data_IF_944405269780
#
_entry.id   IF_944405269780
#
_cell.length_a   1.000
_cell.length_b   1.000
_cell.length_c   1.000
_cell.angle_alpha   90.00
_cell.angle_beta   90.00
_cell.angle_gamma   90.00
#
_symmetry.space_group_name_H-M   'P 1'
#
loop_
_entity.id
_entity.type
_entity.pdbx_description
1 polymer ?
#
# COMPACT_ATOMS: atom_id res chain seq x y z
N UNK A 1 -14.32 -7.94 -8.08
CA UNK A 1 -13.88 -7.09 -6.84
C UNK A 1 -13.13 -5.54 -7.52
N UNK A 2 -13.68 -4.76 -6.72
CA UNK A 2 -13.45 -3.30 -7.42
C UNK A 2 -12.09 -3.29 -6.92
N UNK A 3 -11.19 -3.00 -7.76
CA UNK A 3 -9.80 -2.60 -7.37
C UNK A 3 -9.38 -1.62 -6.73
N UNK A 4 -9.81 -0.52 -7.43
CA UNK A 4 -9.80 0.74 -6.76
C UNK A 4 -10.51 0.81 -5.10
N UNK A 5 -10.98 0.26 -4.73
CA UNK A 5 -11.95 0.18 -3.29
C UNK A 5 -11.29 -1.31 -2.68
N UNK A 6 -10.25 -2.41 -3.39
CA UNK A 6 -9.62 -3.59 -2.99
C UNK A 6 -8.77 -2.95 -1.44
N UNK A 7 -8.21 -1.96 -1.48
CA UNK A 7 -6.75 -1.57 -0.56
C UNK A 7 -7.20 -0.80 0.43
N UNK A 8 -8.61 -0.39 0.51
CA UNK A 8 -9.93 -0.35 2.20
C UNK A 8 -9.87 -1.12 2.82
N UNK A 9 -9.92 -2.46 1.99
CA UNK A 9 -10.09 -3.90 2.77
C UNK A 9 -8.94 -4.10 3.60
N UNK A 10 -7.85 -3.89 3.05
CA UNK A 10 -6.19 -4.31 4.04
C UNK A 10 -6.60 -3.46 5.07
N UNK A 11 -6.71 -2.16 5.27
CA UNK A 11 -6.32 -1.05 5.97
C UNK A 11 -7.72 -1.39 6.78
N UNK A 12 -8.89 -1.87 6.35
CA UNK A 12 -10.01 -1.75 7.68
C UNK A 12 -9.93 -3.34 7.80
N UNK A 13 -9.01 -4.24 7.43
CA UNK A 13 -8.73 -5.58 8.48
C UNK A 13 -7.91 -5.35 9.42
N UNK A 14 -6.40 -4.18 8.56
CA UNK A 14 -5.92 -3.54 10.03
C UNK A 14 -6.35 -3.04 11.40
N UNK A 15 -7.27 -1.66 11.07
CA UNK A 15 -8.19 -0.81 12.39
C UNK A 15 -8.91 -1.71 12.74
N UNK A 16 -9.45 -2.88 12.14
CA UNK A 16 -10.22 -3.88 13.17
C UNK A 16 -9.51 -4.65 14.05
N UNK A 17 -8.58 -4.90 13.98
CA UNK A 17 -7.51 -5.39 15.35
C UNK A 17 -6.88 -4.69 15.99
N UNK A 18 -6.06 -3.38 15.43
CA UNK A 18 -5.15 -2.47 15.64
C UNK A 18 -5.98 -1.22 15.41
N UNK A 19 -6.60 -0.73 15.84
CA UNK A 19 -7.00 0.65 15.38
C UNK A 19 -6.01 1.95 15.62
N UNK A 20 -6.27 2.97 14.57
CA UNK A 20 -5.03 3.85 14.66
C UNK A 20 -4.39 4.31 16.35
N UNK A 21 -5.68 5.12 17.08
CA UNK A 21 -5.53 5.21 18.46
C UNK A 21 -4.21 4.13 19.21
N UNK A 22 -4.11 2.66 18.91
CA UNK A 22 -3.24 1.98 19.78
C UNK A 22 -1.79 2.41 18.88
N UNK A 23 -1.59 2.79 18.01
CA UNK A 23 -0.75 2.83 16.74
C UNK A 23 0.40 3.73 17.40
N UNK A 24 -0.17 4.82 18.35
CA UNK A 24 0.33 6.20 18.74
C UNK A 24 0.99 5.62 19.53
N UNK A 25 0.85 4.25 20.83
CA UNK A 25 1.82 3.80 21.72
C UNK A 25 2.88 3.43 21.53
N UNK A 26 3.84 3.25 22.41
CA UNK A 26 5.01 2.47 22.05
C UNK A 26 4.73 0.96 21.52
N UNK A 27 4.13 -0.08 21.93
CA UNK A 27 3.59 -1.16 21.48
C UNK A 27 3.01 -1.21 20.39
N UNK A 28 2.33 -0.12 19.89
CA UNK A 28 1.38 0.36 18.60
C UNK A 28 2.75 -0.02 17.71
N UNK A 29 4.08 0.43 17.57
CA UNK A 29 4.93 0.46 16.44
C UNK A 29 4.99 -1.31 16.31
N UNK A 30 5.59 -2.09 17.36
CA UNK A 30 5.58 -3.63 17.51
C UNK A 30 4.57 -4.28 16.64
N UNK A 31 3.43 -3.56 16.73
CA UNK A 31 2.51 -4.41 16.61
C UNK A 31 2.03 -4.09 15.30
N UNK A 32 2.30 -2.98 14.34
CA UNK A 32 2.17 -2.65 13.30
C UNK A 32 2.99 -3.61 12.28
N UNK A 33 4.78 -3.62 12.93
CA UNK A 33 5.78 -4.30 12.29
C UNK A 33 5.46 -5.75 11.96
N UNK A 34 4.79 -6.38 13.12
CA UNK A 34 4.50 -7.51 12.92
C UNK A 34 3.13 -7.82 12.03
N UNK A 35 2.13 -6.87 12.06
CA UNK A 35 1.39 -7.08 11.14
C UNK A 35 1.46 -7.50 9.78
N UNK A 36 2.65 -6.09 9.57
CA UNK A 36 3.15 -5.73 7.89
C UNK A 36 4.40 -6.84 8.28
N UNK A 37 5.25 -7.11 8.76
CA UNK A 37 6.02 -8.16 8.77
C UNK A 37 5.49 -9.90 8.76
N UNK A 38 4.53 -10.06 8.70
CA UNK A 38 3.99 -11.50 8.63
C UNK A 38 2.67 -10.98 7.20
N UNK A 39 2.45 -10.20 6.28
CA UNK A 39 1.89 -9.91 5.20
C UNK A 39 0.48 -10.31 5.60
N UNK A 40 -0.10 -9.58 7.04
CA UNK A 40 -1.57 -9.73 7.28
C UNK A 40 -2.28 -9.01 6.23
N UNK A 41 -3.71 -10.11 6.09
CA UNK A 41 -4.23 -8.87 5.33
C UNK A 41 -5.72 -10.07 4.33
N UNK A 42 -5.96 -9.76 3.41
CA UNK A 42 -7.13 -10.76 2.61
C UNK A 42 -6.97 -12.09 3.05
N UNK A 43 -5.77 -12.39 2.45
CA UNK A 43 -5.39 -13.91 2.34
C UNK A 43 -5.15 -14.04 4.26
N UNK A 44 -5.11 -13.96 4.85
CA UNK A 44 -5.00 -13.97 6.26
C UNK A 44 -6.18 -13.66 7.17
N UNK A 45 -7.28 -13.11 6.55
CA UNK A 45 -8.51 -12.99 7.48
C UNK A 45 -8.88 -13.65 8.38
N UNK A 46 -9.67 -14.78 7.76
CA UNK A 46 -9.81 -15.68 9.07
C UNK A 46 -8.69 -15.82 10.37
N UNK A 47 -7.16 -15.61 10.08
CA UNK A 47 -6.69 -15.44 11.58
C UNK A 47 -7.04 -14.41 11.80
N UNK A 48 -7.01 -13.18 11.30
CA UNK A 48 -7.57 -11.40 11.70
C UNK A 48 -8.76 -11.36 12.59
N UNK A 49 -9.77 -12.33 11.86
CA UNK A 49 -11.18 -12.23 12.33
C UNK A 49 -11.28 -12.91 13.84
N UNK A 50 -10.61 -14.17 13.86
CA UNK A 50 -10.33 -14.94 15.27
C UNK A 50 -9.49 -14.20 16.19
N UNK A 51 -8.57 -13.25 16.00
CA UNK A 51 -8.17 -12.36 16.98
C UNK A 51 -8.82 -10.92 17.79
N UNK A 52 -9.16 -10.79 18.53
CA UNK A 52 -9.58 -9.53 19.40
C UNK A 52 -9.35 -8.74 19.12
N UNK A 53 -7.32 -8.51 19.36
CA UNK A 53 -6.33 -7.66 19.19
C UNK A 53 -5.05 -8.04 18.63
N UNK A 54 -4.59 -7.78 18.04
CA UNK A 54 -3.38 -7.70 17.04
C UNK A 54 -2.12 -6.75 18.58
N UNK A 55 -2.81 -6.07 19.36
CA UNK A 55 -1.59 -5.38 20.17
C UNK A 55 -0.93 -6.35 21.04
N UNK A 56 0.35 -6.16 21.43
CA UNK A 56 1.47 -6.61 21.78
C UNK A 56 2.21 -5.88 23.02
N UNK A 57 2.11 -6.05 24.10
CA UNK A 57 2.47 -5.70 25.17
C UNK A 57 4.25 -6.36 24.71
N UNK A 58 4.07 -7.79 25.00
CA UNK A 58 5.86 -7.93 24.86
C UNK A 58 5.74 -8.94 23.51
N UNK A 59 7.07 -9.17 23.28
CA UNK A 59 7.60 -9.96 22.15
C UNK A 59 7.23 -11.61 22.75
N UNK A 60 6.96 -11.98 23.64
CA UNK A 60 6.51 -13.27 23.97
C UNK A 60 5.10 -13.32 23.52
N UNK A 61 4.56 -12.46 23.99
CA UNK A 61 3.06 -12.08 23.60
C UNK A 61 2.94 -12.56 22.44
N UNK A 62 3.53 -12.42 21.53
CA UNK A 62 3.43 -11.95 20.15
C UNK A 62 3.75 -13.60 19.56
N UNK A 63 5.11 -13.67 20.09
CA UNK A 63 5.19 -15.85 19.78
C UNK A 63 4.40 -16.56 20.23
N UNK A 64 3.78 -16.56 21.44
CA UNK A 64 2.96 -17.56 21.83
C UNK A 64 1.68 -17.29 20.80
N UNK A 65 1.27 -16.35 20.45
CA UNK A 65 0.06 -16.11 19.28
C UNK A 65 0.70 -16.89 18.27
N UNK A 66 1.51 -16.81 17.43
CA UNK A 66 2.09 -17.52 15.97
C UNK A 66 2.54 -18.98 16.54
N UNK A 67 3.05 -19.29 17.72
CA UNK A 67 3.53 -20.65 17.75
C UNK A 67 1.66 -21.35 18.27
N UNK A 68 1.15 -20.85 18.71
CA UNK A 68 -0.30 -21.36 19.12
C UNK A 68 -0.88 -21.68 17.63
N UNK A 69 -0.99 -20.89 16.76
CA UNK A 69 -1.43 -21.13 15.41
C UNK A 69 -0.53 -22.02 14.18
N UNK A 70 0.60 -22.13 14.54
CA UNK A 70 1.53 -23.32 14.08
C UNK A 70 1.05 -24.66 15.07
N UNK A 71 0.88 -24.91 15.86
CA UNK A 71 0.71 -26.31 17.06
C UNK A 71 -0.52 -26.57 16.15
N UNK A 72 -1.58 -25.64 16.19
CA UNK A 72 -3.06 -25.59 16.18
C UNK A 72 -3.02 -26.54 14.59
N UNK A 73 -2.41 -26.03 13.29
CA UNK A 73 -2.31 -26.30 12.10
C UNK A 73 -1.61 -27.52 11.91
N UNK A 74 -0.54 -27.52 12.86
CA UNK A 74 -0.03 -29.11 12.78
C UNK A 74 -0.77 -30.29 13.21
N UNK A 75 -1.53 -30.33 14.49
CA UNK A 75 -2.77 -30.75 14.89
C UNK A 75 -3.71 -31.24 13.90
N UNK A 76 -4.15 -30.07 13.08
CA UNK A 76 -5.17 -30.16 12.30
C UNK A 76 -4.84 -29.87 10.98
N UNK A 77 -4.33 -30.53 10.03
CA UNK A 77 -3.69 -29.70 8.95
C UNK A 77 -5.26 -29.54 7.85
N UNK A 78 -6.61 -30.18 8.09
CA UNK A 78 -7.35 -29.96 7.15
C UNK A 78 -8.65 -28.64 7.60
N UNK A 79 -8.16 -28.00 8.64
CA UNK A 79 -8.95 -27.05 9.26
C UNK A 79 -7.91 -25.72 9.39
N UNK A 80 -6.34 -26.02 8.84
CA UNK A 80 -5.45 -25.38 9.35
C UNK A 80 -5.64 -23.62 8.48
N UNK A 81 -5.57 -22.67 9.53
CA UNK A 81 -6.23 -21.25 9.19
C UNK A 81 -4.67 -20.69 8.63
N UNK A 82 -4.65 -20.04 7.60
CA UNK A 82 -3.52 -19.03 6.81
C UNK A 82 -3.66 -17.71 7.42
N UNK A 83 -2.18 -17.84 8.83
CA UNK A 83 -1.97 -16.98 9.63
C UNK A 83 -1.18 -16.20 9.02
N UNK A 84 0.12 -16.20 7.88
CA UNK A 84 1.13 -15.38 7.17
C UNK A 84 0.62 -15.47 6.02
N UNK A 85 1.24 -14.55 4.96
CA UNK A 85 0.95 -14.20 3.09
C UNK A 85 2.38 -13.78 3.25
N UNK A 86 3.59 -14.76 3.08
CA UNK A 86 4.88 -14.30 2.34
C UNK A 86 4.48 -13.82 0.80
N UNK A 87 3.76 -13.48 0.19
CA UNK A 87 2.91 -13.38 -1.22
C UNK A 87 2.32 -11.56 -1.08
N UNK A 88 2.14 -11.11 0.27
CA UNK A 88 2.08 -9.85 0.33
C UNK A 88 2.03 -8.46 -0.79
N UNK A 89 1.40 -7.86 -1.47
CA UNK A 89 2.16 -6.85 -2.09
C UNK A 89 2.23 -7.03 -3.42
N UNK A 90 1.53 -8.59 -4.17
CA UNK A 90 2.02 -9.04 -5.38
C UNK A 90 3.54 -9.32 -5.71
N UNK A 91 4.14 -9.71 -4.40
CA UNK A 91 5.40 -10.55 -4.80
C UNK A 91 5.90 -11.15 -3.64
N UNK A 92 6.60 -12.17 -3.88
CA UNK A 92 7.15 -13.07 -2.59
C UNK A 92 8.33 -12.72 -2.13
N UNK A 93 7.60 -12.38 -0.71
CA UNK A 93 9.12 -11.97 -0.01
C UNK A 93 8.74 -12.76 1.20
N UNK A 94 9.82 -13.75 1.52
CA UNK A 94 10.50 -14.31 2.22
C UNK A 94 10.42 -13.79 3.85
N UNK A 95 10.83 -12.75 3.83
CA UNK A 95 10.98 -11.95 5.37
C UNK A 95 9.62 -11.92 5.80
N UNK A 96 8.26 -12.01 5.06
CA UNK A 96 6.97 -11.80 5.83
C UNK A 96 6.60 -13.38 6.36
N UNK A 97 7.46 -14.61 5.92
CA UNK A 97 7.27 -15.81 6.86
C UNK A 97 7.87 -15.51 8.12
N UNK A 98 6.61 -16.00 9.26
CA UNK A 98 7.34 -16.34 10.92
C UNK A 98 8.80 -17.10 10.84
N UNK A 99 9.07 -17.62 10.08
CA UNK A 99 10.50 -18.06 10.22
C UNK A 99 10.83 -18.10 8.65
N UNK A 100 11.34 -16.55 8.18
CA UNK A 100 12.33 -15.91 7.26
C UNK A 100 13.61 -16.85 7.10
N UNK A 101 13.69 -17.16 5.39
CA UNK A 101 14.87 -18.05 5.24
C UNK A 101 15.61 -16.92 5.17
N UNK A 102 17.32 -17.01 5.38
CA UNK A 102 18.16 -15.95 5.84
C UNK A 102 19.94 -16.92 5.15
N UNK A 103 20.48 -16.12 4.36
CA UNK A 103 21.52 -16.36 3.89
C UNK A 103 22.56 -16.26 4.95
N UNK A 104 22.93 -17.75 5.51
CA UNK A 104 24.32 -17.59 6.82
C UNK A 104 25.58 -17.67 5.84
N UNK A 105 26.83 -17.33 7.18
CA UNK A 105 28.44 -17.06 6.22
C UNK A 105 28.74 -18.08 5.73
N UNK A 106 28.50 -19.27 5.59
CA UNK A 106 28.82 -19.95 4.81
C UNK A 106 27.85 -20.22 3.45
N UNK A 107 26.91 -19.24 3.07
CA UNK A 107 26.29 -19.73 1.37
C UNK A 107 24.96 -20.75 2.00
N UNK A 108 25.03 -21.59 2.85
CA UNK A 108 23.55 -21.75 3.45
C UNK A 108 22.61 -21.20 4.46
N UNK A 109 21.48 -21.49 3.64
CA UNK A 109 20.18 -21.13 4.00
C UNK A 109 19.75 -21.53 5.57
N UNK A 110 19.57 -20.99 6.32
CA UNK A 110 18.76 -20.89 7.72
C UNK A 110 17.33 -20.02 7.89
N UNK A 111 16.89 -20.85 8.26
CA UNK A 111 15.69 -20.05 9.29
C UNK A 111 15.70 -19.42 10.58
N UNK A 112 15.26 -18.12 10.22
CA UNK A 112 15.34 -17.75 11.58
C UNK A 112 13.94 -18.40 12.76
N UNK A 113 14.09 -18.45 13.70
CA UNK A 113 13.58 -18.49 14.54
C UNK A 113 11.95 -17.30 14.50
N UNK A 114 11.50 -17.50 15.24
CA UNK A 114 10.52 -16.01 16.17
C UNK A 114 10.65 -15.15 16.67
N UNK A 115 11.73 -15.93 17.62
CA UNK A 115 12.51 -14.97 18.77
C UNK A 115 13.12 -14.09 17.79
N UNK A 116 14.03 -14.85 17.05
CA UNK A 116 15.43 -13.82 16.13
C UNK A 116 14.28 -12.55 15.19
N UNK A 117 13.16 -13.18 14.37
CA UNK A 117 12.62 -12.70 13.74
C UNK A 117 11.75 -11.51 14.64
N UNK A 118 10.97 -11.36 15.53
CA UNK A 118 10.43 -10.66 16.21
C UNK A 118 11.03 -9.75 17.05
N UNK A 119 12.13 -10.43 17.56
CA UNK A 119 12.61 -9.37 18.84
C UNK A 119 13.15 -7.85 18.64
N UNK A 120 13.73 -7.93 17.14
CA UNK A 120 14.29 -6.41 16.52
C UNK A 120 12.99 -5.81 16.73
N UNK A 121 11.51 -5.86 15.95
CA UNK A 121 10.45 -5.40 16.87
C UNK A 121 9.92 -4.48 17.68
N UNK A 122 10.44 -5.42 18.78
CA UNK A 122 10.05 -5.18 20.18
C UNK A 122 11.33 -3.69 20.54
N UNK A 123 12.30 -3.95 20.24
CA UNK A 123 13.65 -3.23 20.86
C UNK A 123 13.02 -1.84 21.44
N UNK A 124 13.64 -1.59 22.68
CA UNK A 124 13.62 -0.05 23.50
C UNK A 124 14.11 1.03 22.80
N UNK A 125 14.75 0.89 21.40
CA UNK A 125 14.99 1.77 21.04
C UNK A 125 14.27 2.01 19.73
N UNK A 126 13.39 1.32 19.02
CA UNK A 126 12.77 1.61 18.03
C UNK A 126 11.42 2.15 18.75
N UNK A 127 11.25 1.81 19.56
CA UNK A 127 9.76 2.46 20.56
C UNK A 127 9.98 3.85 21.25
N UNK A 128 10.96 4.00 21.64
CA UNK A 128 11.55 5.53 22.06
C UNK A 128 11.69 6.30 20.67
N UNK A 129 12.47 5.95 19.85
CA UNK A 129 12.53 6.60 18.67
C UNK A 129 10.95 6.73 17.58
N UNK A 130 10.12 5.91 17.51
CA UNK A 130 8.56 5.94 17.17
C UNK A 130 8.19 6.76 18.18
N UNK A 131 8.23 6.76 19.35
CA UNK A 131 7.38 7.86 20.32
C UNK A 131 7.83 9.39 20.04
N UNK A 132 9.02 9.10 19.96
CA UNK A 132 9.60 10.82 19.45
C UNK A 132 9.58 11.35 18.16
N UNK A 133 9.30 10.40 17.37
CA UNK A 133 9.18 10.79 15.91
C UNK A 133 7.34 11.04 16.04
N UNK A 134 6.49 10.74 16.61
CA UNK A 134 4.88 11.19 16.63
C UNK A 134 4.76 12.34 17.44
N UNK A 135 5.68 12.73 18.63
CA UNK A 135 5.77 14.09 19.15
C UNK A 135 4.33 13.87 19.86
N UNK A 136 3.80 14.90 19.59
CA UNK A 136 2.33 15.31 20.15
C UNK A 136 1.20 14.31 19.78
N UNK A 137 1.40 13.18 19.19
CA UNK A 137 0.25 12.49 18.33
C UNK A 137 0.39 10.96 19.49
N UNK A 138 1.82 11.39 20.46
CA UNK A 138 1.67 10.01 21.04
C UNK A 138 0.81 10.01 22.09
N UNK A 139 0.26 8.08 22.52
CA UNK A 139 -0.71 7.73 23.34
C UNK A 139 -1.66 8.78 23.34
N UNK A 140 -2.39 9.30 22.38
CA UNK A 140 -2.87 9.87 21.24
C UNK A 140 -4.56 9.16 20.27
N UNK A 141 -5.27 9.22 20.48
CA UNK A 141 -6.80 8.98 19.24
C UNK A 141 -6.05 10.14 17.79
N UNK A 142 -5.33 9.92 16.86
CA UNK A 142 -4.85 10.41 16.22
C UNK A 142 -5.79 11.62 15.55
N UNK A 143 -7.22 10.94 15.51
CA UNK A 143 -8.36 11.97 14.74
C UNK A 143 -8.58 12.84 15.84
N UNK A 144 -8.34 12.59 17.28
CA UNK A 144 -8.71 13.66 18.58
C UNK A 144 -8.04 14.72 18.07
N UNK A 145 -6.60 14.86 17.86
CA UNK A 145 -5.87 16.02 17.74
C UNK A 145 -5.69 16.38 16.08
N UNK A 146 -6.37 17.20 15.74
CA UNK A 146 -6.27 18.15 14.55
C UNK A 146 -4.90 18.94 14.07
N UNK A 147 -5.02 19.14 15.29
CA UNK A 147 -3.91 20.13 15.41
C UNK A 147 -2.42 19.95 15.23
N UNK A 148 -2.33 18.66 15.90
CA UNK A 148 -0.94 17.99 16.07
C UNK A 148 -0.32 17.97 14.78
N UNK A 149 1.18 18.36 15.27
CA UNK A 149 1.90 18.55 13.94
C UNK A 149 2.08 17.27 13.06
N UNK A 150 2.18 17.16 11.98
CA UNK A 150 2.34 15.69 11.25
C UNK A 150 3.49 15.67 10.34
N UNK A 151 4.40 14.74 10.72
CA UNK A 151 5.17 14.18 9.62
C UNK A 151 4.85 14.20 8.07
N UNK A 152 5.94 14.27 7.54
CA UNK A 152 5.61 13.85 5.64
C UNK A 152 6.04 12.49 5.48
N UNK A 153 4.97 12.27 4.48
CA UNK A 153 5.32 10.74 3.75
C UNK A 153 7.06 10.41 3.88
N UNK A 154 7.44 11.37 3.28
CA UNK A 154 9.11 11.30 3.15
C UNK A 154 10.18 11.18 4.14
N UNK A 155 9.61 11.65 5.63
CA UNK A 155 10.27 11.78 6.58
C UNK A 155 9.83 10.22 7.67
N UNK A 156 8.60 9.94 7.30
CA UNK A 156 8.01 8.51 7.82
C UNK A 156 9.00 7.72 6.91
N UNK A 157 9.14 7.35 5.64
CA UNK A 157 9.89 6.47 4.85
C UNK A 157 11.19 6.10 5.07
N UNK A 158 11.90 7.77 5.36
CA UNK A 158 13.77 7.40 5.59
C UNK A 158 13.53 7.06 7.20
N UNK A 159 12.90 7.40 8.39
CA UNK A 159 12.82 7.01 9.45
C UNK A 159 12.97 5.33 9.35
N UNK A 160 11.61 4.72 8.76
CA UNK A 160 11.66 3.28 8.86
C UNK A 160 12.81 2.47 7.66
N UNK A 161 13.36 3.53 6.63
CA UNK A 161 14.40 2.71 6.09
C UNK A 161 15.98 2.56 6.90
N UNK A 162 15.98 3.90 7.83
CA UNK A 162 17.19 4.08 8.79
C UNK A 162 17.06 3.12 9.96
N UNK A 163 16.01 2.93 10.42
CA UNK A 163 16.00 1.56 11.60
C UNK A 163 16.87 0.73 11.02
N UNK A 164 16.79 0.12 10.32
CA UNK A 164 17.74 -1.15 9.43
C UNK A 164 17.08 -2.46 9.73
N UNK A 165 15.93 -2.40 9.70
CA UNK A 165 14.96 -3.45 10.60
C UNK A 165 15.05 -4.45 9.22
N UNK A 166 15.34 -5.53 9.55
CA UNK A 166 15.35 -7.02 8.36
C UNK A 166 13.59 -6.74 7.52
N UNK A 167 14.41 -6.56 6.37
CA UNK A 167 12.24 -7.04 5.59
C UNK A 167 11.69 -5.49 5.21
N UNK A 168 12.25 -4.46 5.91
CA UNK A 168 11.93 -2.82 5.99
C UNK A 168 13.28 -1.98 5.34
N UNK A 169 14.18 -2.55 5.14
CA UNK A 169 15.71 -1.51 4.54
C UNK A 169 15.23 -0.93 3.13
N UNK A 170 14.71 -1.71 2.92
CA UNK A 170 13.89 -1.19 1.25
C UNK A 170 12.85 -1.54 0.73
N UNK A 171 12.25 -0.93 -0.75
CA UNK A 171 11.45 -2.10 -1.51
C UNK A 171 10.18 -1.24 -0.94
N UNK A 172 9.10 -2.50 -1.58
CA UNK A 172 7.56 -2.48 -1.27
C UNK A 172 7.40 -2.40 0.42
N UNK A 173 8.01 -2.78 1.09
CA UNK A 173 7.89 -3.14 2.36
C UNK A 173 7.54 -1.62 3.39
N UNK A 174 8.86 -0.89 3.65
CA UNK A 174 8.83 0.51 3.68
C UNK A 174 7.45 1.39 2.69
N UNK A 175 7.74 0.89 1.92
CA UNK A 175 6.30 1.95 1.18
C UNK A 175 5.48 2.04 1.52
N UNK A 176 4.81 0.61 2.07
CA UNK A 176 3.46 0.19 2.11
C UNK A 176 3.59 0.37 3.85
N UNK A 177 4.55 0.39 4.94
CA UNK A 177 4.19 0.99 5.99
C UNK A 177 4.27 2.42 6.00
N UNK A 178 4.66 3.24 5.20
CA UNK A 178 4.29 4.58 4.94
C UNK A 178 3.37 5.37 4.45
N UNK A 179 2.74 4.72 3.50
CA UNK A 179 1.32 4.67 3.09
C UNK A 179 0.22 4.55 4.18
N UNK A 180 0.35 3.30 5.23
CA UNK A 180 -0.50 2.91 6.20
C UNK A 180 -0.14 3.63 7.26
N UNK A 181 0.91 4.44 7.75
CA UNK A 181 0.94 5.41 8.31
C UNK A 181 -0.06 6.85 8.54
N UNK A 182 0.42 7.17 6.77
CA UNK A 182 -0.31 8.16 6.32
C UNK A 182 -1.97 7.90 5.98
N UNK A 183 -2.62 7.08 5.98
CA UNK A 183 -3.76 6.50 6.29
C UNK A 183 -4.56 6.48 7.17
N UNK A 184 -3.71 5.92 8.38
CA UNK A 184 -4.26 6.18 9.64
C UNK A 184 -4.13 7.73 10.10
N UNK A 185 -3.78 8.75 9.78
CA UNK A 185 -3.45 9.82 10.09
C UNK A 185 -2.40 10.19 10.20
N UNK A 186 -1.73 9.86 10.89
CA UNK A 186 -0.22 9.86 11.10
C UNK A 186 0.57 10.46 11.02
N UNK A 187 0.66 10.77 9.39
CA UNK A 187 1.68 11.57 9.05
C UNK A 187 0.97 12.25 7.64
N UNK A 188 1.44 13.27 6.92
CA UNK A 188 0.92 14.05 5.43
C UNK A 188 1.22 13.11 4.35
N UNK A 189 0.14 13.19 3.77
CA UNK A 189 0.41 12.49 2.22
C UNK A 189 1.75 13.03 1.38
N UNK A 190 2.65 12.11 0.31
CA UNK A 190 3.60 12.67 -0.27
C UNK A 190 2.87 13.34 -1.36
N UNK A 191 3.72 14.31 -1.32
CA UNK A 191 3.39 15.26 -2.83
C UNK A 191 3.47 14.65 -3.66
N UNK A 192 3.04 15.46 -5.15
CA UNK A 192 2.98 14.47 -6.53
C UNK A 192 4.26 14.04 -7.19
N UNK A 193 5.43 15.36 -6.47
CA UNK A 193 6.70 15.48 -6.77
C UNK A 193 7.49 13.97 -6.15
N UNK A 194 7.35 13.87 -4.80
CA UNK A 194 7.47 12.96 -4.05
C UNK A 194 7.00 11.49 -4.48
N UNK A 195 5.57 11.32 -4.49
CA UNK A 195 5.78 9.78 -5.00
C UNK A 195 6.01 9.87 -6.47
N UNK A 196 6.17 10.74 -7.56
CA UNK A 196 6.65 10.65 -8.82
C UNK A 196 8.11 10.24 -8.50
N UNK A 197 9.18 10.68 -7.50
CA UNK A 197 10.35 10.74 -7.78
C UNK A 197 10.88 9.29 -7.27
N UNK A 198 9.50 8.45 -6.28
CA UNK A 198 10.00 7.42 -5.79
C UNK A 198 9.29 6.27 -7.09
N UNK A 199 8.21 6.21 -7.60
CA UNK A 199 8.30 5.49 -9.41
C UNK A 199 9.37 5.67 -9.73
N UNK A 200 9.88 6.83 -10.14
CA UNK A 200 10.89 7.01 -11.07
C UNK A 200 12.48 6.13 -10.19
N UNK A 201 12.61 6.25 -8.86
CA UNK A 201 13.63 5.34 -8.41
C UNK A 201 13.58 3.81 -8.00
N UNK A 202 11.59 3.05 -8.70
CA UNK A 202 11.41 1.84 -8.48
C UNK A 202 10.43 1.87 -10.15
N UNK A 203 11.35 1.65 -10.87
CA UNK A 203 10.87 1.54 -12.27
C UNK A 203 10.23 -0.10 -12.26
N UNK A 204 10.66 -0.58 -11.90
CA UNK A 204 10.25 -2.42 -11.87
C UNK A 204 9.15 -2.60 -11.28
N UNK A 205 8.15 -1.61 -10.60
CA UNK A 205 6.97 -1.78 -10.18
C UNK A 205 5.95 -1.62 -10.66
N UNK A 206 4.84 -1.88 -10.22
CA UNK A 206 3.77 -1.59 -11.46
C UNK A 206 3.33 -0.23 -11.52
N UNK A 207 3.58 0.65 -11.06
CA UNK A 207 3.40 2.09 -11.15
C UNK A 207 3.85 2.94 -12.41
N UNK A 208 5.19 2.41 -12.70
CA UNK A 208 5.77 2.82 -13.87
C UNK A 208 4.96 2.30 -14.93
N UNK A 209 4.82 0.85 -15.10
CA UNK A 209 4.11 0.56 -16.44
C UNK A 209 2.99 0.54 -16.57
N UNK A 210 2.11 1.50 -15.45
CA UNK A 210 0.75 1.56 -15.09
C UNK A 210 0.98 3.37 -16.19
N UNK A 211 1.69 3.97 -15.94
CA UNK A 211 2.41 5.07 -16.58
C UNK A 211 2.01 4.90 -17.74
N UNK A 212 3.04 3.81 -18.58
CA UNK A 212 3.13 3.53 -19.94
C UNK A 212 1.53 3.30 -20.62
N UNK A 213 1.19 2.38 -19.73
CA UNK A 213 -0.66 1.82 -20.07
C UNK A 213 -1.19 2.95 -19.89
N UNK A 214 -1.23 3.81 -19.82
CA UNK A 214 -1.60 5.18 -19.62
C UNK A 214 -1.55 6.35 -20.88
N UNK A 215 -0.32 5.34 -21.91
CA UNK A 215 -0.45 6.23 -22.65
C UNK A 215 1.04 7.03 -22.82
N UNK A 216 2.05 7.21 -21.81
CA UNK A 216 2.95 7.65 -21.55
C UNK A 216 3.98 6.99 -21.83
N UNK A 217 5.04 7.78 -23.18
CA UNK A 217 6.26 7.33 -23.62
C UNK A 217 7.41 7.01 -22.77
N UNK A 218 7.48 6.15 -21.88
CA UNK A 218 8.14 6.22 -20.60
C UNK A 218 8.71 4.68 -20.87
N UNK A 219 10.38 5.00 -20.72
CA UNK A 219 11.41 3.61 -20.87
C UNK A 219 11.88 3.68 -19.41
N UNK A 220 12.90 2.47 -19.37
CA UNK A 220 13.44 2.07 -18.25
C UNK A 220 14.68 3.12 -18.07
N UNK A 221 15.07 4.40 -18.91
CA UNK A 221 15.97 5.46 -19.23
C UNK A 221 15.64 6.25 -19.05
N UNK A 222 13.77 6.57 -19.15
CA UNK A 222 13.72 7.60 -18.74
C UNK A 222 14.00 8.50 -17.14
N UNK A 223 14.48 10.28 -17.99
CA UNK A 223 14.68 10.51 -16.71
C UNK A 223 13.51 10.96 -15.45
N UNK A 224 14.16 11.33 -14.37
CA UNK A 224 12.57 11.56 -13.13
C UNK A 224 12.29 12.95 -13.47
N UNK A 225 12.51 13.55 -14.46
CA UNK A 225 11.72 15.10 -14.82
C UNK A 225 10.65 14.31 -15.96
N UNK A 226 10.73 13.43 -16.68
CA UNK A 226 9.78 12.82 -17.35
C UNK A 226 8.70 11.84 -16.78
N UNK A 227 9.13 11.26 -15.73
CA UNK A 227 8.26 10.57 -14.86
C UNK A 227 7.45 11.10 -13.90
N UNK A 228 7.58 12.18 -13.41
CA UNK A 228 7.31 13.41 -12.59
C UNK A 228 5.98 14.41 -13.23
N UNK A 229 6.65 14.45 -15.03
CA UNK A 229 5.44 14.79 -15.84
C UNK A 229 4.44 14.55 -15.94
N UNK A 230 4.60 12.57 -16.34
CA UNK A 230 3.63 12.07 -16.44
C UNK A 230 2.33 11.41 -15.15
N UNK A 231 3.10 11.47 -13.88
CA UNK A 231 2.34 11.54 -12.80
C UNK A 231 1.77 12.64 -12.42
N UNK A 232 2.34 13.61 -12.58
CA UNK A 232 1.40 15.19 -12.28
C UNK A 232 0.39 15.34 -13.44
N UNK A 233 0.48 15.31 -14.98
CA UNK A 233 -0.61 14.93 -15.52
C UNK A 233 -1.92 14.01 -15.40
N UNK A 234 -1.34 13.10 -14.79
CA UNK A 234 -2.14 11.64 -14.84
C UNK A 234 -3.33 11.98 -13.48
N UNK A 235 -2.54 12.72 -12.15
CA UNK A 235 -2.72 13.08 -11.32
C UNK A 235 -4.17 14.07 -11.55
N UNK A 236 -3.16 15.07 -12.08
CA UNK A 236 -3.70 16.40 -12.58
C UNK A 236 -5.57 16.42 -13.37
N UNK A 237 -5.29 15.58 -13.83
CA UNK A 237 -6.24 14.84 -14.55
C UNK A 237 -7.40 14.24 -13.90
N UNK A 238 -6.79 13.55 -12.97
CA UNK A 238 -8.15 12.49 -12.14
C UNK A 238 -8.90 13.41 -11.12
N UNK A 239 -7.62 14.30 -10.35
CA UNK A 239 -8.07 15.70 -9.88
C UNK A 239 -9.45 16.16 -10.45
N UNK A 240 -9.26 16.44 -11.34
CA UNK A 240 -10.11 17.49 -12.61
C UNK A 240 -11.52 16.96 -13.06
N UNK A 241 -11.46 15.41 -12.82
CA UNK A 241 -12.65 14.91 -13.10
C UNK A 241 -13.25 14.15 -12.56
N UNK A 242 -12.65 13.92 -11.15
CA UNK A 242 -13.58 13.30 -10.48
C UNK A 242 -14.13 14.12 -9.15
N UNK A 243 -15.57 14.27 -9.15
CA UNK A 243 -16.30 14.91 -8.28
C UNK A 243 -15.46 14.86 -6.85
N UNK A 244 -15.88 16.12 -6.08
CA UNK A 244 -15.63 15.89 -4.52
C UNK A 244 -15.72 15.11 -3.92
N UNK A 245 -17.22 14.20 -3.71
CA UNK A 245 -17.98 13.17 -3.75
C UNK A 245 -17.26 11.87 -3.51
N UNK A 246 -16.17 11.56 -5.13
CA UNK A 246 -15.99 10.49 -5.72
C UNK A 246 -13.95 10.08 -5.11
N UNK A 247 -13.85 11.73 -4.78
CA UNK A 247 -12.75 11.85 -3.87
C UNK A 247 -12.29 11.83 -2.79
N UNK A 248 -13.74 12.05 -1.83
CA UNK A 248 -14.14 11.27 -0.99
C UNK A 248 -14.11 10.19 -0.52
N UNK A 249 -15.06 9.32 -1.35
CA UNK A 249 -15.03 8.05 -1.14
C UNK A 249 -13.93 7.34 -1.20
N UNK A 250 -12.91 7.98 -2.42
CA UNK A 250 -11.62 7.32 -2.94
C UNK A 250 -10.61 7.32 -1.73
N UNK A 251 -10.83 8.29 -1.11
CA UNK A 251 -9.52 8.98 -0.31
C UNK A 251 -8.43 9.76 -1.29
N UNK A 252 -9.05 10.27 -2.39
CA UNK A 252 -8.05 10.45 -3.28
C UNK A 252 -6.75 11.61 -2.80
N UNK A 253 -5.76 11.15 -3.31
CA UNK A 253 -4.75 11.62 -3.07
C UNK A 253 -3.37 11.07 -3.61
N UNK A 254 -2.29 11.83 -3.90
CA UNK A 254 -1.08 10.55 -4.66
C UNK A 254 -0.89 9.10 -4.62
N UNK A 255 -1.27 8.95 -2.95
CA UNK A 255 -1.03 7.05 -2.82
C UNK A 255 -2.07 6.58 -3.93
N UNK A 256 -3.38 6.70 -3.24
CA UNK A 256 -4.48 6.22 -4.17
C UNK A 256 -4.39 6.16 -6.02
N UNK A 257 -3.41 7.63 -6.24
CA UNK A 257 -3.25 7.41 -7.74
C UNK A 257 -1.68 6.92 -7.77
N UNK A 258 -1.00 6.25 -6.88
CA UNK A 258 0.11 5.26 -7.20
C UNK A 258 -0.50 3.66 -7.49
N UNK A 259 -1.40 3.57 -6.29
CA UNK A 259 -2.20 2.06 -6.37
C UNK A 259 -2.36 1.91 -7.24
N UNK A 260 -3.64 3.06 -7.93
CA UNK A 260 -4.37 2.33 -9.37
C UNK A 260 -3.65 1.99 -10.50
N UNK A 261 -2.20 2.77 -10.60
CA UNK A 261 -1.66 2.78 -11.49
C UNK A 261 -0.95 1.45 -11.72
N UNK A 262 -0.48 0.89 -10.11
CA UNK A 262 0.15 -0.05 -10.04
C UNK A 262 -0.65 -1.33 -10.30
N UNK A 263 -2.49 -1.11 -10.20
CA UNK A 263 -3.59 -2.10 -10.63
C UNK A 263 -3.99 -2.18 -12.40
N UNK A 264 -3.97 -1.20 -12.66
CA UNK A 264 -4.12 -0.45 -14.16
C UNK A 264 -3.53 -1.80 -15.18
N UNK A 265 -2.32 -1.77 -14.89
CA UNK A 265 -1.41 -3.02 -15.73
C UNK A 265 -2.01 -4.24 -15.69
N UNK A 266 -1.95 -5.00 -14.13
CA UNK A 266 -3.14 -6.20 -13.89
C UNK A 266 -4.35 -6.29 -14.78
N UNK A 267 -5.24 -5.06 -14.59
CA UNK A 267 -6.46 -5.08 -15.05
C UNK A 267 -6.57 -5.58 -16.59
N UNK A 268 -5.75 -4.48 -17.19
CA UNK A 268 -5.63 -4.51 -18.85
C UNK A 268 -5.47 -6.06 -19.38
N UNK A 269 -4.40 -6.84 -17.98
CA UNK A 269 -4.18 -8.10 -18.08
C UNK A 269 -5.17 -9.42 -18.63
N UNK A 270 -5.89 -9.04 -17.28
CA UNK A 270 -6.93 -9.75 -17.00
C UNK A 270 -8.04 -9.50 -17.84
N UNK A 271 -8.32 -8.64 -18.03
CA UNK A 271 -9.35 -8.70 -18.85
C UNK A 271 -9.03 -8.72 -20.76
N UNK A 272 -8.22 -8.51 -20.80
CA UNK A 272 -7.63 -9.18 -21.91
C UNK A 272 -7.50 -11.09 -22.29
N UNK A 273 -7.03 -11.09 -20.89
CA UNK A 273 -6.56 -12.45 -21.10
C UNK A 273 -8.41 -13.32 -20.55
N UNK A 274 -9.03 -12.94 -20.18
CA UNK A 274 -10.29 -13.82 -19.51
C UNK A 274 -11.57 -13.54 -20.39
N UNK A 275 -12.07 -11.95 -20.86
CA UNK A 275 -13.11 -11.47 -20.62
C UNK A 275 -12.82 -11.40 -22.74
N UNK A 276 -11.42 -11.35 -22.90
CA UNK A 276 -11.13 -10.55 -24.34
C UNK A 276 -11.34 -9.02 -24.59
N UNK A 277 -11.67 -8.61 -23.73
CA UNK A 277 -12.15 -6.87 -23.17
C UNK A 277 -10.36 -6.24 -23.85
N UNK A 278 -10.21 -5.13 -24.93
CA UNK A 278 -9.29 -4.89 -24.58
C UNK A 278 -9.56 -3.25 -24.22
N UNK A 279 -9.19 -3.45 -22.98
CA UNK A 279 -9.64 -1.76 -21.93
C UNK A 279 -9.50 -0.77 -23.24
N UNK A 280 -8.56 -0.28 -24.47
CA UNK A 280 -8.22 0.85 -24.77
C UNK A 280 -9.58 0.93 -25.96
N UNK A 281 -10.18 0.08 -26.25
CA UNK A 281 -11.38 0.13 -27.16
C UNK A 281 -12.65 -0.04 -26.40
N UNK A 282 -12.80 -0.47 -25.08
CA UNK A 282 -13.48 -0.45 -24.03
C UNK A 282 -14.03 0.85 -24.16
N UNK A 283 -12.99 1.74 -23.30
CA UNK A 283 -12.64 2.80 -23.24
C UNK A 283 -12.96 4.18 -23.95
N UNK A 284 -12.32 3.76 -24.94
CA UNK A 284 -13.04 4.29 -26.44
C UNK A 284 -14.39 4.48 -26.60
N UNK A 285 -15.21 3.24 -26.52
CA UNK A 285 -16.98 3.09 -26.74
C UNK A 285 -17.35 3.77 -25.50
N UNK A 286 -16.87 3.54 -24.11
CA UNK A 286 -17.53 4.56 -23.42
C UNK A 286 -17.29 6.28 -23.44
N UNK A 287 -16.39 6.31 -23.86
CA UNK A 287 -16.20 8.08 -24.76
C UNK A 287 -17.25 8.47 -25.34
N UNK A 288 -17.20 7.75 -26.36
CA UNK A 288 -17.99 7.76 -27.55
C UNK A 288 -19.37 7.99 -27.26
N UNK A 289 -20.08 7.85 -26.10
CA UNK A 289 -21.36 7.63 -26.02
C UNK A 289 -22.17 7.47 -24.71
N UNK A 290 -21.33 7.58 -23.56
CA UNK A 290 -21.46 7.43 -22.09
C UNK A 290 -22.18 9.19 -21.20
N UNK A 291 -23.17 8.94 -20.85
CA UNK A 291 -23.83 10.14 -20.21
C UNK A 291 -22.76 9.82 -18.78
N UNK A 292 -21.85 10.30 -17.82
CA UNK A 292 -21.05 9.80 -16.62
C UNK A 292 -22.25 10.44 -15.68
N UNK A 293 -22.65 9.44 -15.06
CA UNK A 293 -23.61 9.73 -13.85
C UNK A 293 -22.37 9.57 -12.24
N UNK A 294 -22.56 10.65 -11.19
CA UNK A 294 -21.61 10.78 -10.43
C UNK A 294 -22.22 9.65 -9.13
N UNK A 295 -21.56 9.01 -8.47
CA UNK A 295 -21.65 7.52 -7.39
C UNK A 295 -22.25 6.46 -8.34
N UNK A 296 -22.31 6.36 -9.61
CA UNK A 296 -23.37 5.06 -9.94
C UNK A 296 -22.06 3.85 -10.12
N UNK A 297 -20.66 4.33 -9.68
CA UNK A 297 -20.16 2.71 -9.68
C UNK A 297 -20.17 1.99 -7.94
N UNK A 298 -20.79 2.83 -7.32
CA UNK A 298 -21.10 2.18 -5.92
C UNK A 298 -22.02 1.04 -5.94
N UNK A 299 -22.71 0.94 -6.58
CA UNK A 299 -23.71 -0.02 -7.08
C UNK A 299 -23.58 -0.66 -8.08
N UNK A 300 -22.81 -0.25 -9.20
CA UNK A 300 -22.39 -1.08 -10.52
C UNK A 300 -21.04 -1.10 -10.38
N UNK A 301 -20.23 -2.12 -10.57
CA UNK A 301 -18.89 -2.39 -10.25
C UNK A 301 -18.42 -2.28 -11.51
N UNK A 302 -19.37 -2.28 -12.94
CA UNK A 302 -18.98 -2.42 -14.21
C UNK A 302 -18.54 -0.70 -15.10
N UNK A 303 -19.39 -0.02 -14.18
CA UNK A 303 -19.32 1.57 -14.36
C UNK A 303 -18.07 2.08 -13.85
N UNK A 304 -16.85 2.05 -14.43
CA UNK A 304 -15.53 2.91 -13.99
C UNK A 304 -15.62 4.32 -13.66
N UNK A 305 -14.81 4.35 -12.63
CA UNK A 305 -15.01 6.00 -12.08
C UNK A 305 -14.78 7.31 -13.19
N UNK A 306 -14.34 6.64 -14.27
CA UNK A 306 -12.83 7.31 -14.63
C UNK A 306 -12.77 6.67 -16.52
N UNK A 307 -13.30 7.66 -17.00
CA UNK A 307 -13.13 6.86 -18.83
C UNK A 307 -12.01 7.23 -19.01
N UNK A 308 -11.12 5.82 -19.33
CA UNK A 308 -9.70 5.86 -19.76
C UNK A 308 -9.24 6.39 -20.82
N UNK A 309 -8.86 7.14 -21.26
CA UNK A 309 -8.51 7.63 -22.56
C UNK A 309 -7.96 7.07 -23.00
N UNK A 310 -7.41 5.89 -24.10
CA UNK A 310 -6.29 5.56 -24.84
C UNK A 310 -6.20 6.67 -25.93
N UNK A 311 -6.35 7.95 -25.85
CA UNK A 311 -5.45 8.76 -26.46
C UNK A 311 -5.98 10.49 -26.16
N UNK A 312 -4.62 10.93 -25.32
CA UNK A 312 -4.47 11.91 -25.27
C UNK A 312 -4.74 12.52 -26.98
N UNK A 313 -5.83 13.51 -27.46
CA UNK A 313 -5.68 14.14 -28.80
C UNK A 313 -4.78 14.81 -28.95
N UNK A 314 -2.91 14.59 -29.85
CA UNK A 314 -2.22 15.63 -29.54
C UNK A 314 -2.48 17.34 -29.12
N UNK A 315 -3.30 17.76 -30.19
CA UNK A 315 -3.88 18.71 -30.05
C UNK A 315 -4.47 19.34 -28.54
N UNK A 316 -5.18 18.42 -27.72
CA UNK A 316 -5.13 19.23 -26.20
C UNK A 316 -3.58 19.57 -25.76
N UNK A 317 -2.93 18.54 -25.74
CA UNK A 317 -1.71 18.93 -25.35
C UNK A 317 -0.85 19.75 -26.22
N UNK A 318 -1.00 19.91 -27.34
CA UNK A 318 -0.67 21.69 -28.10
C UNK A 318 -1.26 22.17 -27.51
N UNK A 319 -2.59 22.12 -27.57
CA UNK A 319 -3.07 23.49 -26.69
C UNK A 319 -2.63 24.03 -24.96
N UNK A 320 -2.48 23.26 -24.63
CA UNK A 320 -1.90 23.30 -22.71
C UNK A 320 -0.69 23.55 -23.26
N UNK A 321 0.27 23.50 -24.01
CA UNK A 321 1.84 23.69 -24.09
C UNK A 321 2.03 25.16 -25.29
N UNK A 322 0.68 25.53 -25.92
CA UNK A 322 0.88 26.45 -26.98
C UNK A 322 0.23 27.29 -26.36
N UNK A 323 -0.81 27.48 -25.26
CA UNK A 323 -1.71 28.74 -24.95
C UNK A 323 -1.30 28.72 -23.48
N UNK A 324 -0.05 27.95 -22.83
CA UNK A 324 0.43 28.21 -21.49
C UNK A 324 0.58 30.11 -21.74
#
# INVERSE_FOLDING_TARGET
>A
MDPVRADLHGLKLLHQVLPPALWTTAAGISSLLVFMGTGQGTMTQDFLVSQKSMLFDSVQACIELFSRMETRNAQDPTTAITYQNPSIYGQVNLWYSCHPSVRMDNNLYGLLTMTEKFLPYFSEELRRSWLAFLGLLADCDPMQVPEAPRRSWEEVYRWIVETGLMGFGSGLAPFQFTNNIVLGGLATAPSPAAMAQWICANKSYGAFTGLGVMGFRLTKTSSPAAVRAAFICFYSWLDRWLTANDKEILRFNTIFVEQLLCKVGRWNNRLQTMARINLQEEARRIFEGIDWESGANIEDHTKFPIPSSGAFPIEIFRRIVEEG
#
